data_IF_384470153472
#
_entry.id   IF_384470153472
#
_cell.length_a   1.000
_cell.length_b   1.000
_cell.length_c   1.000
_cell.angle_alpha   90.00
_cell.angle_beta   90.00
_cell.angle_gamma   90.00
#
_symmetry.space_group_name_H-M   'P 1'
#
loop_
_entity.id
_entity.type
_entity.pdbx_description
1 polymer ?
#
# COMPACT_ATOMS: atom_id res chain seq x y z
N UNK A 1 4.94 -19.35 -9.45
CA UNK A 1 5.02 -18.17 -10.25
C UNK A 1 3.35 -17.73 -10.36
N UNK A 2 2.51 -18.80 -11.00
CA UNK A 2 1.00 -18.20 -11.08
C UNK A 2 0.39 -17.77 -10.00
N UNK A 3 0.66 -18.63 -8.81
CA UNK A 3 0.43 -17.82 -7.23
C UNK A 3 0.55 -16.75 -7.02
N UNK A 4 1.49 -16.33 -7.81
CA UNK A 4 1.82 -14.81 -7.22
C UNK A 4 1.12 -13.69 -7.87
N UNK A 5 1.03 -14.11 -9.18
CA UNK A 5 0.45 -13.04 -10.17
C UNK A 5 -1.32 -13.14 -9.87
N UNK A 6 -2.15 -14.23 -9.39
CA UNK A 6 -3.06 -14.19 -8.91
C UNK A 6 -3.32 -13.68 -7.77
N UNK A 7 -2.14 -13.93 -6.55
CA UNK A 7 -2.55 -13.18 -5.13
C UNK A 7 -1.87 -10.96 -5.68
N UNK A 8 -1.01 -11.01 -6.59
CA UNK A 8 -1.07 -9.70 -6.70
C UNK A 8 -2.21 -8.75 -7.37
N UNK A 9 -3.10 -9.69 -8.08
CA UNK A 9 -4.26 -8.99 -8.98
C UNK A 9 -5.57 -9.27 -7.73
N UNK A 10 -5.50 -10.44 -6.83
CA UNK A 10 -6.54 -10.47 -6.28
C UNK A 10 -6.20 -8.84 -4.93
N UNK A 11 -5.17 -8.86 -4.36
CA UNK A 11 -4.78 -7.07 -3.87
C UNK A 11 -5.03 -6.24 -4.13
N UNK A 12 -4.20 -5.98 -5.75
CA UNK A 12 -4.41 -5.26 -6.51
C UNK A 12 -5.82 -4.35 -6.49
N UNK A 13 -7.11 -5.48 -7.08
CA UNK A 13 -8.43 -5.00 -7.41
C UNK A 13 -9.17 -4.55 -5.76
N UNK A 14 -8.54 -5.73 -4.55
CA UNK A 14 -9.23 -5.27 -3.28
C UNK A 14 -8.46 -4.05 -2.97
N UNK A 15 -7.70 -3.68 -2.92
CA UNK A 15 -7.21 -1.87 -2.83
C UNK A 15 -7.26 -1.39 -4.00
N UNK A 16 -8.09 -1.37 -4.66
CA UNK A 16 -8.39 0.10 -5.57
C UNK A 16 -9.48 0.58 -5.32
N UNK A 17 -9.37 2.16 -5.10
CA UNK A 17 -10.03 2.94 -4.70
C UNK A 17 -10.55 3.17 -3.18
N UNK A 18 -9.37 2.66 -2.59
CA UNK A 18 -9.32 2.62 -0.93
C UNK A 18 -9.31 3.95 -0.07
N UNK A 19 -9.40 4.00 1.02
CA UNK A 19 -9.74 5.71 1.70
C UNK A 19 -7.63 6.08 1.68
N UNK A 20 -6.76 5.32 1.12
CA UNK A 20 -5.44 5.90 0.89
C UNK A 20 -5.47 6.62 -0.28
N UNK A 21 -6.07 5.97 -1.45
CA UNK A 21 -5.83 6.37 -2.68
C UNK A 21 -6.65 7.53 -2.48
N UNK A 22 -8.01 7.54 -1.76
CA UNK A 22 -8.24 9.09 -2.27
C UNK A 22 -8.15 10.37 -1.51
N UNK A 23 -7.58 9.76 0.09
CA UNK A 23 -6.48 10.91 0.48
C UNK A 23 -5.77 11.44 -0.52
N UNK A 24 -4.50 10.42 -1.04
CA UNK A 24 -3.33 11.08 -2.37
C UNK A 24 -3.96 11.43 -2.74
N UNK A 25 -4.97 11.25 -3.77
CA UNK A 25 -5.60 12.29 -4.91
C UNK A 25 -6.11 13.36 -4.32
N UNK A 26 -6.68 13.85 -2.81
CA UNK A 26 -6.97 15.17 -2.68
C UNK A 26 -5.72 15.95 -2.39
N UNK A 27 -4.47 15.43 -1.37
CA UNK A 27 -3.55 15.73 -1.20
C UNK A 27 -2.88 16.03 -2.57
N UNK A 28 -2.76 15.21 -3.30
CA UNK A 28 -2.11 15.71 -4.93
C UNK A 28 -2.59 16.48 -5.63
N UNK A 29 -3.80 16.92 -5.45
CA UNK A 29 -5.07 18.01 -5.83
C UNK A 29 -4.82 19.22 -5.18
N UNK A 30 -5.11 19.21 -3.76
CA UNK A 30 -4.98 20.61 -3.05
C UNK A 30 -3.29 21.40 -3.16
N UNK A 31 -2.56 20.40 -3.02
CA UNK A 31 -0.69 21.06 -2.62
C UNK A 31 -0.18 20.87 -4.13
N UNK A 32 -0.98 20.46 -5.45
CA UNK A 32 -0.07 20.64 -6.73
C UNK A 32 1.09 19.79 -6.70
N UNK A 33 1.46 19.32 -6.67
CA UNK A 33 2.78 18.29 -5.87
C UNK A 33 2.62 16.87 -6.05
N UNK A 34 2.56 16.37 -7.12
CA UNK A 34 1.99 14.62 -7.11
C UNK A 34 2.84 13.98 -6.69
N UNK A 35 4.73 14.05 -7.04
CA UNK A 35 5.44 13.70 -6.94
C UNK A 35 6.05 13.09 -5.86
N UNK A 36 6.30 14.36 -5.06
CA UNK A 36 6.47 14.30 -3.21
C UNK A 36 5.36 13.37 -2.46
N UNK A 37 4.36 13.48 -2.95
CA UNK A 37 2.89 12.82 -2.28
C UNK A 37 3.03 11.36 -2.70
N UNK A 38 2.84 10.76 -3.85
CA UNK A 38 3.04 9.86 -4.37
C UNK A 38 4.01 8.65 -3.40
N UNK A 39 5.78 9.69 -3.68
CA UNK A 39 6.75 8.81 -3.02
C UNK A 39 6.25 8.63 -1.63
N UNK A 40 5.94 9.64 -1.14
CA UNK A 40 5.48 9.46 0.43
C UNK A 40 4.69 8.42 0.92
N UNK A 41 3.67 8.13 -0.16
CA UNK A 41 2.54 7.29 0.34
C UNK A 41 3.02 6.11 0.00
N UNK A 42 3.88 6.19 -1.27
CA UNK A 42 4.87 4.89 -1.52
C UNK A 42 5.29 4.08 -0.69
N UNK A 43 6.58 5.06 0.47
CA UNK A 43 7.33 4.71 1.41
C UNK A 43 6.42 4.00 2.22
N UNK A 44 5.01 4.85 2.73
CA UNK A 44 4.28 4.72 4.10
C UNK A 44 3.94 3.26 3.83
N UNK A 45 3.40 3.01 2.27
CA UNK A 45 3.07 1.72 2.14
C UNK A 45 3.63 0.08 2.48
N UNK A 46 5.05 0.40 2.30
CA UNK A 46 6.35 -0.33 2.04
C UNK A 46 6.38 -0.62 3.36
N UNK A 47 6.53 0.34 3.98
CA UNK A 47 6.87 0.41 5.72
C UNK A 47 5.58 -0.47 6.51
N UNK A 48 4.44 0.00 6.02
CA UNK A 48 3.31 -0.89 6.60
C UNK A 48 3.21 -2.23 6.76
N UNK A 49 3.41 -2.31 5.28
CA UNK A 49 3.55 -3.78 4.60
C UNK A 49 4.86 -4.51 5.65
N UNK A 50 5.55 -3.60 5.45
CA UNK A 50 7.01 -4.94 6.49
C UNK A 50 6.43 -5.18 7.71
N UNK A 51 5.70 -4.07 8.53
CA UNK A 51 5.48 -4.41 9.54
C UNK A 51 4.81 -5.25 9.57
N UNK A 52 3.74 -5.09 9.25
CA UNK A 52 2.67 -6.34 9.08
C UNK A 52 3.28 -7.42 8.94
N UNK A 53 3.81 -8.04 8.00
CA UNK A 53 4.75 -9.22 7.51
C UNK A 53 5.84 -9.38 8.70
N UNK A 54 6.56 -8.70 9.40
CA UNK A 54 7.13 -8.95 10.34
C UNK A 54 6.08 -9.51 11.77
N UNK A 55 4.86 -8.67 11.90
CA UNK A 55 4.34 -9.26 13.11
C UNK A 55 3.82 -10.15 12.87
N UNK A 56 3.29 -10.59 11.47
CA UNK A 56 2.93 -11.77 11.43
C UNK A 56 3.82 -12.88 11.40
N UNK A 57 4.80 -12.79 11.19
CA UNK A 57 6.26 -14.09 10.97
C UNK A 57 6.08 -14.37 12.80
N UNK A 58 5.99 -12.99 13.68
CA UNK A 58 6.09 -13.42 15.06
C UNK A 58 5.27 -13.95 15.53
N UNK A 59 4.34 -13.27 15.26
CA UNK A 59 2.23 -14.05 16.00
C UNK A 59 2.78 -15.45 15.46
N UNK A 60 3.56 -15.88 13.97
CA UNK A 60 3.09 -17.34 13.97
C UNK A 60 4.17 -17.98 14.58
N UNK A 61 5.01 -17.39 15.57
CA UNK A 61 5.81 -18.10 16.22
C UNK A 61 5.80 -18.42 17.78
N UNK A 62 4.44 -17.93 18.02
CA UNK A 62 4.14 -18.11 19.38
C UNK A 62 2.92 -19.32 19.08
#
# INVERSE_FOLDING_TARGET
MHTLWIAFAGVALAELGDKTQLLSLVLAARYRKPWPIVLGILVATLVNHALAALAGAWLGTL
#
